data_IF_451758938965
#
_entry.id   IF_451758938965
#
_cell.length_a   1.000
_cell.length_b   1.000
_cell.length_c   1.000
_cell.angle_alpha   90.00
_cell.angle_beta   90.00
_cell.angle_gamma   90.00
#
_symmetry.space_group_name_H-M   'P 1'
#
loop_
_entity.id
_entity.type
_entity.pdbx_description
1 polymer ?
#
# COMPACT_ATOMS: atom_id res chain seq x y z
N UNK A 1 -31.09 -7.98 12.48
CA UNK A 1 -32.01 -8.47 11.55
C UNK A 1 -31.67 -6.61 10.96
N UNK A 2 -31.23 -6.71 9.83
CA UNK A 2 -31.11 -5.53 8.89
C UNK A 2 -32.55 -5.23 8.27
N UNK A 3 -32.86 -3.95 8.47
CA UNK A 3 -34.17 -3.35 8.04
C UNK A 3 -33.77 -3.12 6.53
N UNK A 4 -35.04 -3.85 5.57
CA UNK A 4 -34.89 -3.73 4.72
C UNK A 4 -35.45 -2.23 4.11
N UNK A 5 -34.49 -1.95 3.31
CA UNK A 5 -34.40 -0.73 2.53
C UNK A 5 -35.92 -0.45 2.00
N UNK A 6 -36.87 0.72 2.65
CA UNK A 6 -37.72 0.80 2.05
C UNK A 6 -37.98 1.50 0.38
N UNK A 7 -38.88 1.46 -0.19
CA UNK A 7 -39.25 1.71 -1.58
C UNK A 7 -38.47 2.83 -1.84
N UNK A 8 -38.66 3.65 -0.95
CA UNK A 8 -38.62 5.58 -1.22
C UNK A 8 -37.35 5.59 -0.96
N UNK A 9 -36.65 5.18 -0.12
CA UNK A 9 -34.77 4.93 0.13
C UNK A 9 -34.35 4.17 -1.65
N UNK A 10 -34.96 3.32 -2.02
CA UNK A 10 -34.38 2.69 -3.26
C UNK A 10 -34.97 3.79 -4.26
N UNK A 11 -35.82 4.02 -4.12
CA UNK A 11 -36.08 5.44 -5.38
C UNK A 11 -35.14 6.71 -5.10
N UNK A 12 -35.17 6.72 -3.48
CA UNK A 12 -34.04 8.26 -3.75
C UNK A 12 -32.70 7.73 -3.90
N UNK A 13 -32.19 6.48 -4.02
CA UNK A 13 -30.96 6.35 -4.29
C UNK A 13 -30.57 6.50 -5.74
N UNK A 14 -31.95 6.09 -6.76
CA UNK A 14 -31.68 5.89 -7.62
C UNK A 14 -31.80 7.24 -8.60
N UNK A 15 -32.64 8.38 -8.05
CA UNK A 15 -32.58 9.73 -8.37
C UNK A 15 -31.09 10.32 -8.15
N UNK A 16 -30.51 10.10 -6.70
CA UNK A 16 -28.86 10.42 -6.71
C UNK A 16 -27.98 10.02 -7.83
N UNK A 17 -27.82 8.07 -7.98
CA UNK A 17 -27.04 8.11 -9.37
C UNK A 17 -27.43 8.58 -10.74
N UNK A 18 -28.59 8.66 -10.96
CA UNK A 18 -29.02 9.32 -12.05
C UNK A 18 -29.23 11.04 -12.52
N UNK A 19 -28.92 11.33 -11.56
CA UNK A 19 -28.50 12.66 -11.32
C UNK A 19 -27.09 13.30 -11.41
N UNK A 20 -26.23 12.32 -10.80
CA UNK A 20 -24.87 11.83 -10.65
C UNK A 20 -24.20 11.64 -12.46
N UNK A 21 -25.01 10.81 -13.03
CA UNK A 21 -24.79 10.51 -14.29
C UNK A 21 -25.12 11.66 -15.48
N UNK A 22 -25.68 12.41 -15.41
CA UNK A 22 -26.49 13.60 -16.06
C UNK A 22 -25.48 14.79 -15.53
N UNK A 23 -24.38 14.76 -14.52
CA UNK A 23 -23.81 15.88 -13.93
C UNK A 23 -24.58 17.18 -13.58
N UNK A 24 -26.26 16.47 -13.31
CA UNK A 24 -27.21 17.36 -12.71
C UNK A 24 -26.86 18.32 -11.40
N UNK A 25 -25.50 18.88 -10.93
CA UNK A 25 -25.08 19.90 -9.95
C UNK A 25 -26.86 19.94 -8.89
N UNK A 26 -27.31 20.85 -9.49
CA UNK A 26 -28.30 21.76 -8.65
C UNK A 26 -29.38 20.07 -8.18
N UNK A 27 -29.80 19.45 -9.20
CA UNK A 27 -30.14 18.18 -8.37
C UNK A 27 -29.98 17.51 -7.00
N UNK A 28 -28.35 17.17 -7.45
CA UNK A 28 -27.53 16.42 -6.30
C UNK A 28 -27.48 17.08 -5.11
N UNK A 29 -27.05 18.62 -5.06
CA UNK A 29 -27.08 19.45 -3.97
C UNK A 29 -28.85 19.13 -3.58
N UNK A 30 -30.21 18.70 -3.52
CA UNK A 30 -30.92 18.89 -3.38
C UNK A 30 -31.34 16.97 -2.71
N UNK A 31 -31.01 16.21 -3.30
CA UNK A 31 -31.10 14.60 -3.10
C UNK A 31 -30.28 14.51 -1.85
N UNK A 32 -28.92 14.93 -1.89
CA UNK A 32 -27.81 14.56 -0.81
C UNK A 32 -28.15 15.39 0.58
N UNK A 33 -29.12 16.22 0.64
CA UNK A 33 -29.65 16.36 1.88
C UNK A 33 -30.62 15.49 2.60
N UNK A 34 -31.38 14.42 2.12
CA UNK A 34 -32.13 13.61 2.93
C UNK A 34 -31.17 12.21 2.35
N UNK A 35 -29.90 11.81 1.81
CA UNK A 35 -29.72 10.53 0.81
C UNK A 35 -28.12 10.81 1.71
N UNK A 36 -27.57 9.25 0.73
CA UNK A 36 -26.33 9.47 0.89
C UNK A 36 -25.56 9.68 -0.56
N UNK A 37 -24.14 9.89 -0.64
CA UNK A 37 -23.41 9.85 -1.24
C UNK A 37 -22.48 8.45 -1.73
N UNK A 38 -23.28 7.71 -1.00
CA UNK A 38 -22.57 6.06 -0.92
C UNK A 38 -23.84 4.92 -0.96
N UNK A 39 -24.78 5.73 -1.72
CA UNK A 39 -25.74 4.94 -2.38
C UNK A 39 -25.38 3.95 -3.38
N UNK A 40 -25.96 2.71 -3.24
CA UNK A 40 -25.13 1.64 -4.21
C UNK A 40 -26.47 1.02 -5.08
N UNK A 41 -26.57 1.12 -6.12
CA UNK A 41 -27.40 0.47 -7.18
C UNK A 41 -26.52 -1.34 -7.23
N UNK A 42 -27.44 -2.32 -6.73
CA UNK A 42 -26.49 -3.65 -6.75
C UNK A 42 -26.84 -4.42 -8.02
N UNK A 43 -28.05 -3.23 -8.91
CA UNK A 43 -28.19 -4.33 -10.69
C UNK A 43 -27.60 -3.65 -11.68
N UNK A 44 -26.52 -2.18 -11.43
CA UNK A 44 -25.97 -1.96 -12.36
C UNK A 44 -24.62 -2.85 -11.98
N UNK A 45 -23.52 -2.60 -13.07
CA UNK A 45 -22.02 -3.24 -13.07
C UNK A 45 -21.05 -2.48 -13.02
N UNK A 46 -21.60 -1.40 -13.73
CA UNK A 46 -20.65 0.31 -13.49
C UNK A 46 -20.52 0.84 -12.77
N UNK A 47 -22.08 1.58 -13.29
CA UNK A 47 -22.39 2.68 -12.37
C UNK A 47 -23.07 2.37 -11.05
N UNK A 48 -22.41 1.71 -10.46
CA UNK A 48 -22.48 1.31 -9.36
C UNK A 48 -23.23 2.05 -7.88
N UNK A 49 -22.24 3.02 -7.57
CA UNK A 49 -22.38 4.28 -6.59
C UNK A 49 -22.44 5.57 -7.71
N UNK A 50 -23.16 6.65 -7.06
CA UNK A 50 -23.19 8.04 -7.85
C UNK A 50 -21.85 8.50 -8.53
N UNK A 51 -20.82 7.75 -7.69
CA UNK A 51 -19.63 8.71 -8.43
C UNK A 51 -18.56 7.55 -9.42
N UNK A 52 -19.00 6.36 -9.00
CA UNK A 52 -19.03 5.72 -10.78
C UNK A 52 -19.71 5.88 -11.77
N UNK A 53 -20.81 6.41 -11.27
CA UNK A 53 -22.09 7.28 -12.73
C UNK A 53 -21.73 8.29 -13.21
N UNK A 54 -21.14 9.38 -12.27
CA UNK A 54 -20.59 10.40 -12.51
C UNK A 54 -19.49 10.61 -13.86
N UNK A 55 -18.38 9.83 -12.99
CA UNK A 55 -17.55 9.40 -14.12
C UNK A 55 -17.49 8.62 -15.52
N UNK A 56 -18.02 7.89 -15.15
CA UNK A 56 -18.28 6.87 -16.59
C UNK A 56 -19.12 7.63 -17.54
N UNK A 57 -19.77 8.16 -17.04
CA UNK A 57 -20.39 9.21 -17.80
C UNK A 57 -19.85 10.68 -18.99
N UNK A 58 -18.83 10.59 -18.21
CA UNK A 58 -17.60 11.65 -18.98
C UNK A 58 -17.12 11.13 -20.30
N UNK A 59 -17.02 9.69 -20.71
CA UNK A 59 -16.63 8.79 -21.46
C UNK A 59 -14.91 9.33 -21.91
N UNK A 60 -14.51 8.87 -23.04
CA UNK A 60 -13.15 8.78 -23.23
C UNK A 60 -12.66 10.13 -23.84
N UNK A 61 -11.80 10.59 -22.80
CA UNK A 61 -11.16 12.40 -23.64
C UNK A 61 -10.52 12.30 -24.69
N UNK A 62 -10.23 11.13 -25.46
CA UNK A 62 -9.85 11.23 -26.91
C UNK A 62 -11.22 11.39 -28.12
N UNK A 63 -12.38 10.61 -27.00
CA UNK A 63 -13.97 10.97 -27.94
C UNK A 63 -14.43 12.15 -27.71
N UNK A 64 -14.22 12.64 -26.66
CA UNK A 64 -15.04 13.56 -25.51
C UNK A 64 -14.71 15.07 -25.70
N UNK A 65 -13.28 15.06 -25.68
CA UNK A 65 -12.27 15.91 -24.54
C UNK A 65 -12.31 15.67 -23.37
N UNK A 66 -11.73 16.62 -22.58
CA UNK A 66 -11.46 16.69 -21.27
C UNK A 66 -12.94 17.07 -20.56
N UNK A 67 -13.05 16.42 -19.48
CA UNK A 67 -14.42 16.73 -18.38
C UNK A 67 -15.16 17.77 -18.16
N UNK A 68 -16.00 17.93 -18.47
CA UNK A 68 -16.64 18.97 -18.33
C UNK A 68 -16.84 19.81 -16.86
N UNK A 69 -16.70 21.28 -16.89
CA UNK A 69 -16.87 21.84 -15.94
C UNK A 69 -18.21 21.31 -14.39
N UNK A 70 -19.59 20.79 -15.27
CA UNK A 70 -20.69 20.03 -14.79
C UNK A 70 -20.03 18.68 -14.10
N UNK A 71 -19.33 17.83 -15.11
CA UNK A 71 -18.68 16.94 -14.60
C UNK A 71 -17.76 17.30 -13.23
N UNK A 72 -16.75 17.73 -13.00
CA UNK A 72 -15.83 18.32 -12.55
C UNK A 72 -16.69 18.42 -11.21
N UNK A 73 -17.45 19.49 -11.20
CA UNK A 73 -18.18 20.14 -10.14
C UNK A 73 -19.41 18.86 -9.42
N UNK A 74 -19.53 17.90 -10.08
CA UNK A 74 -20.58 17.09 -9.68
C UNK A 74 -19.60 15.95 -9.14
N UNK A 75 -18.24 15.94 -9.34
CA UNK A 75 -17.48 14.91 -8.82
C UNK A 75 -16.54 15.23 -7.32
N UNK A 76 -16.57 16.98 -7.47
CA UNK A 76 -16.04 17.77 -6.01
C UNK A 76 -17.48 17.75 -5.18
N UNK A 77 -18.68 17.42 -5.37
CA UNK A 77 -19.87 17.83 -4.86
C UNK A 77 -19.89 16.34 -4.39
N UNK A 78 -19.87 15.25 -4.51
CA UNK A 78 -20.05 13.77 -4.26
C UNK A 78 -19.01 13.28 -3.19
N UNK A 79 -17.48 14.27 -3.62
CA UNK A 79 -16.41 13.79 -2.28
C UNK A 79 -16.37 14.64 -1.43
N UNK A 80 -17.31 15.74 -1.33
CA UNK A 80 -17.34 16.50 -0.03
C UNK A 80 -18.33 16.18 0.71
N UNK A 81 -19.60 15.49 -0.28
CA UNK A 81 -20.28 15.00 0.70
C UNK A 81 -20.15 13.23 0.89
N UNK A 82 -18.98 12.89 1.03
CA UNK A 82 -18.34 12.04 2.07
C UNK A 82 -18.49 10.75 0.41
N UNK A 83 -18.62 10.86 -0.52
CA UNK A 83 -18.25 9.50 -1.39
C UNK A 83 -16.71 9.19 -1.45
N UNK A 84 -16.91 7.58 -1.47
CA UNK A 84 -16.11 6.76 -0.87
C UNK A 84 -15.35 7.04 -2.59
N UNK A 85 -13.76 7.35 -2.35
CA UNK A 85 -12.87 7.13 -3.46
C UNK A 85 -12.49 6.06 -3.90
N UNK A 86 -12.37 4.92 -3.25
CA UNK A 86 -11.66 3.51 -3.38
C UNK A 86 -13.00 2.57 -3.13
N UNK A 87 -14.07 2.39 -3.42
CA UNK A 87 -15.32 1.83 -3.67
C UNK A 87 -15.03 1.29 -4.68
N UNK A 88 -15.81 -0.31 -4.80
CA UNK A 88 -15.28 -0.90 -5.74
C UNK A 88 -16.60 -1.29 -6.66
N UNK A 89 -17.13 -1.39 -7.65
CA UNK A 89 -17.74 -1.91 -8.53
C UNK A 89 -18.03 -3.29 -8.71
N UNK A 90 -19.51 -3.74 -9.74
CA UNK A 90 -19.27 -5.28 -9.54
C UNK A 90 -17.62 -5.91 -10.80
N UNK A 91 -17.42 -5.08 -11.17
CA UNK A 91 -16.00 -5.74 -12.37
C UNK A 91 -14.67 -4.69 -11.53
N UNK A 92 -14.70 -4.69 -10.39
CA UNK A 92 -13.44 -4.66 -9.34
C UNK A 92 -13.09 -3.69 -9.97
N UNK A 93 -13.51 -1.91 -10.32
CA UNK A 93 -13.04 -1.07 -10.56
C UNK A 93 -13.34 -0.20 -9.46
N UNK A 94 -12.62 0.73 -9.23
CA UNK A 94 -12.79 2.27 -8.41
C UNK A 94 -13.25 2.75 -9.22
N UNK A 95 -13.64 4.39 -8.83
CA UNK A 95 -13.90 5.65 -9.64
C UNK A 95 -12.83 5.91 -10.02
N UNK A 96 -11.60 5.70 -9.42
CA UNK A 96 -10.15 6.47 -9.81
C UNK A 96 -10.12 5.37 -11.26
N UNK A 97 -10.29 3.77 -10.67
CA UNK A 97 -9.78 3.23 -11.86
C UNK A 97 -10.59 3.15 -13.22
N UNK A 98 -11.78 3.83 -13.23
CA UNK A 98 -12.55 4.36 -14.42
C UNK A 98 -12.14 5.66 -15.22
N UNK A 99 -12.00 6.71 -14.11
CA UNK A 99 -11.11 7.91 -14.68
C UNK A 99 -9.99 7.69 -15.42
N UNK A 100 -9.02 6.63 -15.01
CA UNK A 100 -7.91 6.54 -15.83
C UNK A 100 -8.01 5.75 -17.20
N UNK A 101 -9.25 4.61 -16.89
CA UNK A 101 -9.50 3.87 -18.37
C UNK A 101 -9.53 5.01 -19.40
N UNK A 102 -9.98 6.06 -19.01
CA UNK A 102 -10.98 6.82 -19.81
C UNK A 102 -10.36 8.27 -20.03
N UNK A 103 -9.15 8.19 -19.57
CA UNK A 103 -7.74 9.06 -20.12
C UNK A 103 -8.49 10.48 -19.77
N UNK A 104 -9.28 10.57 -18.27
CA UNK A 104 -10.15 11.66 -17.55
C UNK A 104 -9.39 12.22 -16.72
N UNK A 105 -7.69 12.72 -17.01
CA UNK A 105 -6.78 13.04 -16.09
C UNK A 105 -7.24 14.20 -14.89
N UNK A 106 -7.97 15.12 -15.46
CA UNK A 106 -8.16 16.04 -14.09
C UNK A 106 -9.17 15.83 -12.95
N UNK A 107 -10.49 14.41 -13.55
CA UNK A 107 -11.12 13.81 -12.55
C UNK A 107 -9.95 12.95 -11.99
N UNK A 108 -9.10 12.23 -12.80
CA UNK A 108 -8.32 10.89 -11.79
C UNK A 108 -7.53 11.33 -10.81
N UNK A 109 -6.48 13.14 -10.81
CA UNK A 109 -6.28 13.53 -10.12
C UNK A 109 -7.01 13.98 -9.06
N UNK A 110 -8.28 14.58 -9.09
CA UNK A 110 -8.87 14.65 -8.07
C UNK A 110 -9.66 13.47 -7.26
N UNK A 111 -9.25 12.54 -8.09
CA UNK A 111 -9.66 10.91 -7.06
C UNK A 111 -8.64 10.93 -6.10
N UNK A 112 -7.65 11.09 -6.81
CA UNK A 112 -5.84 10.79 -6.01
C UNK A 112 -6.02 11.49 -4.52
N UNK A 113 -6.17 13.04 -4.91
CA UNK A 113 -6.50 13.97 -3.97
C UNK A 113 -7.49 13.69 -2.90
N UNK A 114 -8.62 12.87 -3.39
CA UNK A 114 -9.49 12.74 -2.47
C UNK A 114 -9.23 11.44 -1.18
N UNK A 115 -8.38 10.57 -1.99
CA UNK A 115 -7.54 9.27 -1.41
C UNK A 115 -6.35 9.40 -0.71
N UNK A 116 -5.51 10.64 -0.64
CA UNK A 116 -4.60 11.56 0.10
C UNK A 116 -5.52 11.70 1.10
N UNK A 117 -6.12 12.68 1.12
CA UNK A 117 -6.80 13.74 2.38
C UNK A 117 -7.82 12.74 2.90
N UNK A 118 -8.32 11.73 2.80
CA UNK A 118 -8.82 10.47 3.67
C UNK A 118 -7.82 9.58 4.42
N UNK A 119 -6.78 9.36 3.93
CA UNK A 119 -5.36 8.33 4.54
C UNK A 119 -5.39 9.60 5.84
N UNK A 120 -5.20 10.99 5.47
CA UNK A 120 -4.29 11.84 6.39
C UNK A 120 -5.59 11.96 7.16
N UNK A 121 -6.63 11.92 7.42
CA UNK A 121 -7.39 12.31 8.26
C UNK A 121 -8.04 11.13 9.04
N UNK A 122 -7.60 10.32 8.61
CA UNK A 122 -7.76 8.49 9.35
C UNK A 122 -6.92 8.73 10.78
N UNK A 123 -5.50 8.71 9.87
CA UNK A 123 -4.11 8.94 10.63
C UNK A 123 -4.48 9.64 11.76
N UNK A 124 -4.72 10.56 11.20
CA UNK A 124 -5.10 12.35 12.12
C UNK A 124 -6.32 11.89 13.56
N UNK A 125 -7.00 11.20 12.93
CA UNK A 125 -8.19 10.92 13.73
C UNK A 125 -7.75 9.31 14.93
N UNK A 126 -7.12 8.79 14.29
CA UNK A 126 -6.54 7.79 15.20
C UNK A 126 -5.57 7.84 16.71
N UNK A 127 -4.33 8.74 15.79
CA UNK A 127 -3.51 9.83 16.77
C UNK A 127 -4.06 10.57 17.56
N UNK A 128 -5.58 11.17 17.20
CA UNK A 128 -6.24 11.46 18.64
C UNK A 128 -7.21 11.11 19.14
N UNK A 129 -7.21 9.49 18.83
CA UNK A 129 -7.89 8.30 20.08
C UNK A 129 -9.56 8.62 19.67
N UNK A 130 -9.75 9.36 18.26
CA UNK A 130 -10.91 9.51 17.73
C UNK A 130 -11.23 8.38 16.97
N UNK A 131 -10.68 7.05 16.52
CA UNK A 131 -10.74 5.92 15.82
C UNK A 131 -11.90 4.92 16.76
N UNK A 132 -13.27 4.87 16.05
CA UNK A 132 -14.18 3.62 16.90
C UNK A 132 -13.38 2.44 16.36
N UNK A 133 -13.60 1.07 17.85
CA UNK A 133 -13.11 0.14 17.33
C UNK A 133 -14.19 -0.40 16.79
N UNK A 134 -13.36 -1.12 15.94
CA UNK A 134 -14.52 -2.29 14.94
C UNK A 134 -14.90 -3.12 15.62
N UNK A 135 -16.34 -2.93 16.46
CA UNK A 135 -16.85 -4.73 16.45
C UNK A 135 -16.60 -5.33 15.83
N UNK A 136 -16.20 -6.50 16.14
CA UNK A 136 -16.31 -7.57 15.39
C UNK A 136 -17.65 -7.94 15.44
N UNK A 137 -18.53 -7.93 13.97
CA UNK A 137 -19.66 -8.41 14.19
C UNK A 137 -19.15 -9.83 13.43
N UNK A 138 -19.66 -10.97 14.15
CA UNK A 138 -19.73 -12.39 13.41
C UNK A 138 -20.61 -12.63 12.62
N UNK A 139 -20.40 -12.07 11.07
CA UNK A 139 -20.94 -12.43 10.01
C UNK A 139 -19.84 -13.12 9.43
N UNK A 140 -19.66 -14.39 8.46
CA UNK A 140 -18.93 -15.21 7.36
C UNK A 140 -19.02 -14.49 6.44
N UNK A 141 -18.06 -13.32 6.25
CA UNK A 141 -17.66 -12.53 5.30
C UNK A 141 -16.44 -12.40 5.77
N UNK A 142 -15.06 -12.92 5.52
CA UNK A 142 -13.70 -13.26 5.06
C UNK A 142 -13.37 -11.24 4.59
N UNK A 143 -12.80 -10.47 6.04
CA UNK A 143 -12.45 -9.28 5.91
C UNK A 143 -11.06 -9.82 5.99
N UNK A 144 -10.22 -9.78 4.86
CA UNK A 144 -9.22 -10.32 4.59
C UNK A 144 -8.03 -8.68 4.62
N UNK A 145 -7.34 -8.75 5.76
CA UNK A 145 -6.52 -7.27 5.80
C UNK A 145 -5.36 -7.56 5.00
N UNK A 146 -5.49 -7.40 3.56
CA UNK A 146 -4.72 -7.33 2.71
C UNK A 146 -3.43 -6.10 3.30
N UNK A 147 -2.18 -6.25 2.95
CA UNK A 147 -0.92 -5.22 2.77
C UNK A 147 -1.48 -4.12 1.32
N UNK A 148 -1.19 -3.17 2.21
CA UNK A 148 -2.24 -1.69 1.87
C UNK A 148 -3.19 -1.94 0.54
N UNK A 149 -3.85 -2.25 0.58
CA UNK A 149 -5.26 -2.36 -0.24
C UNK A 149 -6.28 -1.17 0.32
N UNK A 150 -6.58 -0.25 0.07
CA UNK A 150 -7.33 0.85 0.90
C UNK A 150 -8.59 0.38 1.72
N UNK A 151 -8.15 0.38 2.85
CA UNK A 151 -9.55 0.41 4.16
C UNK A 151 -10.69 0.57 3.88
N UNK A 152 -11.76 -1.15 3.73
CA UNK A 152 -12.73 -0.67 3.34
C UNK A 152 -13.82 0.24 4.59
N UNK A 153 -14.16 1.72 4.19
CA UNK A 153 -15.00 2.33 4.99
C UNK A 153 -15.97 1.84 5.70
N UNK A 154 -16.50 1.28 6.82
CA UNK A 154 -18.02 1.24 7.09
C UNK A 154 -17.87 1.45 8.45
N UNK A 155 -19.27 1.93 8.27
CA UNK A 155 -20.08 2.90 9.15
C UNK A 155 -21.42 1.82 10.19
N UNK A 156 -21.19 2.13 11.67
CA UNK A 156 -21.59 1.40 12.59
C UNK A 156 -23.29 1.69 12.48
N UNK A 157 -23.48 0.35 13.15
CA UNK A 157 -25.02 0.64 13.79
C UNK A 157 -24.43 -0.20 15.44
N UNK A 158 -25.40 0.43 16.55
CA UNK A 158 -25.05 -0.42 18.09
C UNK A 158 -25.42 -1.22 18.64
N UNK A 159 -24.61 -1.52 19.39
CA UNK A 159 -24.51 -1.83 20.95
C UNK A 159 -24.91 -3.80 20.84
N UNK A 160 -23.70 -4.50 21.14
CA UNK A 160 -23.54 -5.20 22.86
C UNK A 160 -22.58 -5.72 23.09
N UNK A 161 -22.32 -5.84 24.46
CA UNK A 161 -21.14 -6.30 24.93
C UNK A 161 -20.75 -8.01 24.97
N UNK A 162 -19.16 -8.26 25.23
CA UNK A 162 -19.30 -9.54 24.54
C UNK A 162 -18.72 -10.20 26.09
N UNK A 163 -18.54 -11.98 25.78
CA UNK A 163 -18.35 -12.33 27.19
C UNK A 163 -16.73 -12.89 26.91
N UNK A 164 -16.41 -13.40 27.61
CA UNK A 164 -14.92 -13.87 27.08
C UNK A 164 -14.81 -15.47 27.41
N UNK A 165 -14.59 -16.06 26.58
CA UNK A 165 -13.83 -17.68 26.52
C UNK A 165 -12.58 -17.37 25.69
N UNK A 166 -11.59 -18.78 26.58
CA UNK A 166 -10.46 -18.76 26.28
C UNK A 166 -9.91 -19.47 24.92
N UNK A 167 -9.08 -18.56 24.19
CA UNK A 167 -8.57 -18.86 22.88
C UNK A 167 -8.03 -20.05 22.95
N UNK A 168 -8.34 -20.71 21.37
CA UNK A 168 -7.58 -22.03 21.02
C UNK A 168 -7.14 -20.94 20.12
N UNK A 169 -5.36 -21.47 19.47
CA UNK A 169 -5.02 -20.83 18.57
C UNK A 169 -5.68 -21.05 17.07
N UNK A 170 -5.73 -19.69 16.88
CA UNK A 170 -6.33 -19.71 15.82
C UNK A 170 -5.39 -20.40 14.50
N UNK A 171 -5.38 -20.70 13.62
CA UNK A 171 -4.69 -21.10 12.68
C UNK A 171 -5.10 -20.38 11.67
N UNK A 172 -4.44 -19.32 11.10
CA UNK A 172 -4.72 -18.23 10.27
C UNK A 172 -4.12 -18.82 8.31
N UNK A 173 -5.72 -18.30 7.75
CA UNK A 173 -5.50 -18.99 6.55
C UNK A 173 -4.69 -17.94 5.44
N UNK A 174 -3.85 -17.18 6.09
CA UNK A 174 -2.94 -16.39 5.47
C UNK A 174 -1.89 -16.27 6.60
N UNK A 175 -0.93 -16.00 6.83
CA UNK A 175 0.59 -16.37 7.05
C UNK A 175 0.91 -14.82 7.59
N UNK A 176 0.60 -13.94 6.24
CA UNK A 176 1.58 -12.79 5.92
C UNK A 176 1.00 -11.48 6.63
N UNK A 177 -0.41 -12.11 7.57
CA UNK A 177 -1.59 -11.11 8.18
C UNK A 177 -0.92 -10.52 9.42
N UNK A 178 -0.03 -11.66 10.03
CA UNK A 178 0.77 -11.17 11.36
C UNK A 178 2.07 -11.35 11.02
N UNK A 179 3.14 -10.70 11.56
CA UNK A 179 4.50 -11.08 11.84
C UNK A 179 4.53 -11.91 12.33
N UNK A 180 4.15 -12.19 12.96
CA UNK A 180 4.29 -13.51 14.68
C UNK A 180 3.92 -15.09 13.88
N UNK A 181 3.42 -15.09 13.33
CA UNK A 181 2.96 -16.15 12.04
C UNK A 181 3.51 -16.51 10.74
N UNK A 182 4.32 -15.32 10.16
CA UNK A 182 5.01 -15.44 9.33
C UNK A 182 6.18 -15.78 9.82
N UNK A 183 6.71 -15.46 10.57
CA UNK A 183 8.15 -15.87 10.71
C UNK A 183 8.40 -17.45 11.52
N UNK A 184 7.37 -17.76 11.87
CA UNK A 184 7.37 -19.39 12.38
C UNK A 184 6.99 -19.89 10.76
N UNK A 185 6.23 -19.76 9.98
CA UNK A 185 5.74 -20.29 8.67
C UNK A 185 6.69 -20.70 7.96
N UNK A 186 6.42 -21.71 6.80
CA UNK A 186 7.68 -22.51 6.18
C UNK A 186 7.82 -21.76 4.99
N UNK A 187 9.30 -21.13 4.36
CA UNK A 187 9.23 -20.66 3.32
C UNK A 187 9.81 -21.70 2.36
N UNK A 188 9.34 -21.36 1.08
CA UNK A 188 9.61 -22.35 0.07
C UNK A 188 10.27 -21.72 -1.37
N UNK A 189 11.73 -21.99 -1.33
CA UNK A 189 12.44 -21.40 -2.34
C UNK A 189 11.97 -22.42 -3.80
N UNK A 190 11.94 -21.51 -4.84
CA UNK A 190 11.74 -22.17 -6.38
C UNK A 190 12.43 -21.13 -6.90
N UNK A 191 12.68 -22.00 -8.27
CA UNK A 191 13.62 -21.04 -9.33
C UNK A 191 12.97 -19.40 -9.11
N UNK A 192 13.79 -18.16 -9.16
CA UNK A 192 12.90 -17.26 -8.91
C UNK A 192 12.18 -16.78 -8.39
N UNK A 193 11.46 -17.52 -7.55
CA UNK A 193 10.56 -17.43 -6.72
C UNK A 193 10.81 -17.43 -5.38
N UNK A 194 10.39 -16.44 -4.23
CA UNK A 194 10.26 -17.24 -2.79
C UNK A 194 8.71 -16.65 -2.49
N UNK A 195 8.28 -17.98 -1.80
CA UNK A 195 6.93 -18.55 -1.44
C UNK A 195 6.61 -18.80 0.45
N UNK A 196 5.96 -17.76 0.55
CA UNK A 196 5.57 -17.83 2.50
C UNK A 196 4.69 -19.00 2.39
N UNK A 197 4.12 -19.72 3.72
CA UNK A 197 3.64 -20.72 3.86
C UNK A 197 2.24 -20.98 3.22
N UNK A 198 1.56 -19.75 3.16
CA UNK A 198 0.44 -19.74 2.37
C UNK A 198 0.13 -19.07 0.90
N UNK A 199 1.13 -19.32 0.26
CA UNK A 199 1.57 -19.20 -1.23
C UNK A 199 1.86 -17.74 -1.70
N UNK A 200 2.01 -17.00 -0.43
CA UNK A 200 2.23 -15.20 -1.12
C UNK A 200 3.64 -15.25 -1.57
N UNK A 201 3.78 -14.26 -2.32
CA UNK A 201 5.23 -14.18 -3.03
C UNK A 201 5.75 -13.25 -2.27
N UNK A 202 6.74 -13.67 -1.58
CA UNK A 202 7.80 -12.83 -0.61
C UNK A 202 9.03 -12.13 -1.58
N UNK A 203 9.57 -12.62 -2.63
CA UNK A 203 10.43 -11.97 -3.38
C UNK A 203 10.34 -12.58 -4.07
N UNK A 204 10.31 -12.16 -5.34
CA UNK A 204 10.82 -12.52 -7.04
C UNK A 204 12.09 -11.86 -7.87
N UNK A 205 12.27 -12.28 -8.76
CA UNK A 205 13.17 -11.89 -9.64
C UNK A 205 13.33 -11.12 -10.55
N UNK A 206 11.99 -11.48 -11.24
CA UNK A 206 11.35 -9.42 -12.20
C UNK A 206 12.35 -8.20 -11.28
N UNK A 207 11.98 -8.23 -10.24
CA UNK A 207 12.57 -7.06 -9.30
C UNK A 207 14.37 -7.15 -9.44
N UNK A 208 14.74 -7.96 -10.14
CA UNK A 208 16.50 -7.45 -10.23
C UNK A 208 17.12 -6.58 -10.61
N UNK A 209 16.58 -5.66 -11.64
CA UNK A 209 16.49 -4.29 -12.09
C UNK A 209 16.18 -3.33 -11.07
N UNK A 210 15.54 -3.21 -10.67
CA UNK A 210 15.29 -2.39 -9.47
C UNK A 210 15.60 -2.50 -8.20
N UNK A 211 16.19 -3.92 -7.91
CA UNK A 211 17.40 -3.61 -6.29
C UNK A 211 18.31 -3.45 -7.09
N UNK A 212 18.73 -3.43 -8.17
CA UNK A 212 20.25 -3.03 -8.72
C UNK A 212 20.11 -1.24 -8.91
N UNK A 213 18.87 -0.82 -9.59
CA UNK A 213 19.07 0.37 -9.45
C UNK A 213 18.96 1.25 -7.86
N UNK A 214 18.20 0.62 -6.62
CA UNK A 214 18.56 0.88 -5.24
C UNK A 214 19.83 0.93 -5.24
N UNK A 215 20.50 0.27 -5.31
CA UNK A 215 21.82 0.04 -5.02
C UNK A 215 23.02 1.17 -5.86
N UNK A 216 22.59 1.74 -6.80
CA UNK A 216 23.11 2.44 -7.55
C UNK A 216 23.28 3.39 -6.83
N UNK A 217 21.49 4.27 -6.87
CA UNK A 217 20.82 5.74 -6.65
C UNK A 217 21.32 6.15 -5.00
N UNK A 218 21.71 4.96 -4.21
CA UNK A 218 22.13 4.49 -2.91
C UNK A 218 23.32 5.01 -2.14
N UNK A 219 24.06 4.10 -3.61
CA UNK A 219 25.54 4.08 -3.27
C UNK A 219 26.88 4.60 -4.21
N UNK A 220 26.49 5.78 -4.51
CA UNK A 220 26.93 5.91 -5.77
C UNK A 220 28.76 6.10 -5.91
N UNK A 221 29.21 5.65 -4.91
CA UNK A 221 30.82 5.23 -4.14
C UNK A 221 31.34 4.56 -3.65
N UNK A 222 32.36 3.85 -3.72
CA UNK A 222 33.01 3.08 -2.75
C UNK A 222 32.94 3.42 -1.72
N UNK A 223 32.93 2.11 -0.38
CA UNK A 223 33.32 2.85 0.95
C UNK A 223 32.48 3.22 1.71
N UNK A 224 31.42 3.20 1.18
CA UNK A 224 30.05 3.72 2.25
C UNK A 224 29.61 2.86 3.09
N UNK A 225 29.06 2.88 4.44
CA UNK A 225 28.28 1.89 5.17
C UNK A 225 26.96 1.42 5.04
N UNK A 226 26.41 0.92 5.09
CA UNK A 226 25.72 0.48 4.34
C UNK A 226 24.50 -0.67 5.06
N UNK A 227 23.09 -0.94 5.30
CA UNK A 227 22.39 -1.37 5.72
C UNK A 227 21.38 -1.65 4.32
N UNK A 228 20.87 -2.93 5.16
CA UNK A 228 19.25 -3.52 4.38
C UNK A 228 18.74 -4.40 5.57
N UNK A 229 17.50 -4.06 5.55
CA UNK A 229 16.83 -4.45 6.41
C UNK A 229 15.48 -5.63 5.40
N UNK A 230 15.60 -6.73 5.62
CA UNK A 230 15.15 -8.08 4.94
C UNK A 230 16.18 -8.41 3.67
N UNK A 231 16.05 -9.51 4.20
CA UNK A 231 17.37 -9.83 3.07
C UNK A 231 16.50 -10.91 2.06
N UNK A 232 15.66 -11.59 2.33
CA UNK A 232 14.85 -12.04 1.18
C UNK A 232 15.59 -13.69 0.58
N UNK A 233 15.55 -13.05 -0.51
CA UNK A 233 16.79 -13.80 -1.77
C UNK A 233 18.18 -12.92 -1.96
N UNK A 234 18.63 -12.43 -1.33
CA UNK A 234 19.55 -11.75 -1.23
C UNK A 234 19.81 -10.71 -2.45
N UNK A 235 19.06 -10.49 -3.32
CA UNK A 235 19.15 -9.46 -4.63
C UNK A 235 19.67 -8.62 -4.61
N UNK A 236 18.82 -7.08 -3.57
CA UNK A 236 19.81 -6.17 -3.17
C UNK A 236 20.75 -5.88 -2.77
N UNK A 237 21.47 -7.09 -1.72
CA UNK A 237 21.79 -7.30 -1.23
C UNK A 237 23.64 -7.69 -1.59
N UNK A 238 22.96 -8.55 -2.75
CA UNK A 238 24.26 -8.93 -4.08
C UNK A 238 24.55 -7.59 -4.48
N UNK A 239 23.58 -6.80 -4.99
CA UNK A 239 23.94 -5.59 -5.49
C UNK A 239 24.36 -4.55 -4.53
N UNK A 240 23.69 -4.36 -3.64
CA UNK A 240 24.77 -3.56 -2.65
C UNK A 240 26.45 -4.26 -2.63
N UNK A 241 26.50 -5.10 -2.49
CA UNK A 241 27.99 -6.06 -2.73
C UNK A 241 29.10 -5.19 -3.86
N UNK A 242 28.59 -5.09 -5.28
CA UNK A 242 28.99 -4.45 -6.13
C UNK A 242 29.58 -3.27 -6.36
N UNK A 243 28.97 -2.48 -5.41
CA UNK A 243 29.32 -0.84 -4.99
C UNK A 243 30.38 -0.97 -4.04
N UNK A 244 31.26 -1.77 -3.37
CA UNK A 244 32.20 -2.19 -2.71
C UNK A 244 32.28 -1.27 -1.52
N UNK A 245 30.93 -1.25 -0.72
CA UNK A 245 30.52 -0.86 0.51
C UNK A 245 31.51 -1.11 1.60
N UNK A 246 32.23 -0.27 2.78
CA UNK A 246 33.00 -0.26 3.74
C UNK A 246 32.45 -1.71 4.57
N UNK A 247 31.32 -1.39 5.02
CA UNK A 247 30.40 -2.16 5.84
C UNK A 247 28.92 -2.49 5.05
N UNK A 248 28.41 -3.43 5.48
CA UNK A 248 27.15 -4.02 5.03
C UNK A 248 26.25 -4.62 6.41
N UNK A 249 25.63 -3.74 6.63
CA UNK A 249 24.59 -4.69 7.70
C UNK A 249 23.51 -5.16 7.15
N UNK A 250 22.87 -6.87 7.36
CA UNK A 250 21.95 -7.34 6.92
C UNK A 250 20.76 -7.34 8.49
N UNK A 251 19.93 -7.15 8.44
CA UNK A 251 18.95 -7.41 9.08
C UNK A 251 17.77 -8.33 8.78
N UNK A 252 18.02 -9.13 9.22
CA UNK A 252 17.13 -10.90 8.87
C UNK A 252 15.92 -11.43 9.88
N UNK A 253 15.02 -11.28 9.46
CA UNK A 253 14.12 -11.86 11.26
C UNK A 253 14.21 -13.39 10.89
N UNK A 254 13.96 -14.03 9.45
CA UNK A 254 13.18 -15.14 9.26
C UNK A 254 14.27 -16.37 9.50
N UNK A 255 13.55 -17.47 10.48
CA UNK A 255 14.70 -18.69 10.75
C UNK A 255 15.82 -19.07 9.33
N UNK A 256 14.56 -19.45 8.19
CA UNK A 256 14.94 -20.76 7.09
C UNK A 256 15.55 -19.40 6.24
N UNK A 257 15.56 -18.08 6.58
CA UNK A 257 16.81 -16.63 5.53
C UNK A 257 18.09 -16.86 6.06
N UNK A 258 18.06 -17.05 7.54
CA UNK A 258 19.28 -16.92 8.50
C UNK A 258 20.26 -18.71 7.64
N UNK A 259 19.31 -19.73 7.74
CA UNK A 259 19.92 -21.08 7.61
C UNK A 259 20.64 -20.78 5.77
N UNK A 260 19.75 -20.24 5.37
CA UNK A 260 20.46 -20.46 3.56
C UNK A 260 21.36 -19.39 3.59
N UNK A 261 21.72 -17.81 4.06
CA UNK A 261 22.58 -16.83 4.14
C UNK A 261 23.82 -17.99 5.10
N UNK A 262 23.58 -18.84 5.79
CA UNK A 262 24.84 -19.47 6.03
C UNK A 262 25.28 -20.82 5.07
N UNK A 263 24.57 -21.21 4.84
CA UNK A 263 24.55 -22.14 3.41
C UNK A 263 25.35 -21.58 2.32
N UNK A 264 24.97 -20.30 1.82
CA UNK A 264 25.46 -19.10 0.92
C UNK A 264 26.74 -18.89 1.47
N UNK A 265 27.24 -18.86 2.60
CA UNK A 265 28.74 -18.09 3.09
C UNK A 265 28.38 -16.89 3.26
N UNK A 266 27.16 -15.98 3.59
CA UNK A 266 26.87 -14.74 3.57
C UNK A 266 27.93 -14.35 4.58
N UNK A 267 27.89 -15.20 6.15
CA UNK A 267 28.56 -15.10 7.32
C UNK A 267 29.85 -14.96 6.85
N UNK A 268 30.69 -15.16 6.14
CA UNK A 268 32.28 -15.72 6.18
C UNK A 268 32.89 -14.42 5.22
N UNK A 269 31.28 -13.49 4.47
CA UNK A 269 31.67 -12.46 3.95
C UNK A 269 32.46 -10.80 4.82
N UNK A 270 33.93 -10.39 4.92
CA UNK A 270 34.53 -9.69 5.72
C UNK A 270 34.12 -8.15 5.90
N UNK A 271 33.43 -7.91 5.00
CA UNK A 271 32.52 -6.95 5.31
C UNK A 271 30.72 -6.56 5.86
N UNK A 272 30.07 -7.90 5.83
CA UNK A 272 29.11 -8.18 5.85
C UNK A 272 29.14 -8.50 7.74
N UNK A 273 27.66 -7.85 8.67
CA UNK A 273 27.55 -8.27 9.75
C UNK A 273 25.92 -8.49 9.35
N UNK A 274 25.79 -9.58 9.83
CA UNK A 274 24.05 -10.50 9.88
C UNK A 274 23.98 -9.92 11.36
N UNK A 275 22.76 -9.75 11.46
CA UNK A 275 21.95 -9.52 12.71
C UNK A 275 20.54 -10.44 12.59
N UNK A 276 20.68 -11.60 13.14
CA UNK A 276 19.51 -12.27 13.29
C UNK A 276 18.74 -11.45 14.22
N UNK A 277 17.24 -11.49 13.59
CA UNK A 277 16.09 -11.20 14.43
C UNK A 277 15.18 -10.07 13.95
N UNK A 278 13.84 -9.80 14.50
CA UNK A 278 13.69 -8.10 14.14
C UNK A 278 14.14 -7.34 14.16
N UNK A 279 13.68 -6.05 13.36
CA UNK A 279 14.70 -4.87 13.18
C UNK A 279 13.81 -4.14 14.30
N UNK A 280 12.40 -4.21 14.70
CA UNK A 280 12.46 -3.31 16.04
C UNK A 280 13.20 -3.93 17.08
N UNK A 281 14.10 -5.19 17.39
CA UNK A 281 14.77 -5.21 18.66
C UNK A 281 16.29 -5.08 17.70
N UNK A 282 16.91 -5.15 16.79
CA UNK A 282 17.85 -4.92 17.02
C UNK A 282 18.46 -3.52 16.92
N UNK A 283 17.49 -2.75 16.02
CA UNK A 283 17.84 -1.35 15.14
C UNK A 283 17.98 -0.20 16.42
N UNK A 284 17.52 -0.75 17.45
CA UNK A 284 17.46 0.16 19.37
C UNK A 284 18.95 -0.12 19.72
N UNK A 285 19.87 -1.66 19.66
CA UNK A 285 21.03 -1.48 19.88
C UNK A 285 21.65 -1.80 19.23
N UNK A 286 21.80 -1.03 17.71
CA UNK A 286 22.77 -0.55 16.96
C UNK A 286 23.22 1.03 17.06
N UNK A 287 21.63 1.70 17.61
CA UNK A 287 21.15 3.39 17.99
C UNK A 287 22.61 3.43 19.14
N UNK A 288 22.12 2.56 20.31
CA UNK A 288 23.21 2.53 21.52
C UNK A 288 24.47 2.37 21.32
N UNK A 289 24.39 1.70 20.22
CA UNK A 289 26.29 1.48 19.64
C UNK A 289 26.64 2.16 18.97
N UNK A 290 26.12 3.75 18.70
CA UNK A 290 26.49 4.60 17.82
C UNK A 290 26.40 4.48 16.62
N UNK A 291 26.10 3.66 15.95
CA UNK A 291 26.08 3.50 14.79
C UNK A 291 25.73 4.50 13.76
N UNK A 292 25.94 4.83 12.45
CA UNK A 292 25.81 5.94 11.46
C UNK A 292 26.08 5.35 10.42
N UNK A 293 25.31 5.51 9.25
CA UNK A 293 25.33 4.61 8.12
C UNK A 293 25.21 5.55 6.78
N UNK A 294 25.60 5.74 5.86
CA UNK A 294 25.95 6.21 4.55
C UNK A 294 24.56 5.79 3.37
N UNK A 295 24.30 4.56 3.80
CA UNK A 295 22.61 4.15 3.05
C UNK A 295 22.28 3.39 3.85
N UNK A 296 20.55 3.47 3.89
CA UNK A 296 20.00 2.63 4.37
C UNK A 296 18.43 1.95 3.61
N UNK A 297 18.11 0.98 3.13
CA UNK A 297 17.58 0.00 2.58
C UNK A 297 16.70 -0.72 3.13
N UNK A 298 14.81 -0.81 2.76
CA UNK A 298 14.35 -1.46 3.35
C UNK A 298 13.38 -2.09 2.79
N UNK A 299 12.98 -3.46 3.04
CA UNK A 299 12.32 -4.32 1.66
C UNK A 299 12.05 -5.46 2.78
N UNK A 300 10.87 -5.79 3.64
CA UNK A 300 11.01 -6.62 4.38
C UNK A 300 9.44 -7.02 4.04
N UNK A 301 8.93 -8.27 4.70
CA UNK A 301 7.31 -8.85 4.13
C UNK A 301 6.81 -8.80 5.96
N UNK A 302 5.32 -9.43 5.58
CA UNK A 302 4.24 -9.41 6.84
C UNK A 302 4.38 -8.36 7.92
N UNK A 303 4.37 -6.93 7.32
CA UNK A 303 4.65 -5.77 8.06
C UNK A 303 3.58 -4.69 7.17
N UNK A 304 3.01 -3.60 7.83
CA UNK A 304 1.84 -2.31 7.72
C UNK A 304 2.67 -1.72 7.47
N UNK A 305 2.13 -0.40 6.57
CA UNK A 305 2.54 1.00 6.60
C UNK A 305 2.88 1.69 7.60
N UNK A 306 2.15 1.10 8.86
CA UNK A 306 2.80 1.73 10.18
C UNK A 306 3.99 1.16 10.61
N UNK A 307 4.29 0.29 10.47
CA UNK A 307 5.57 -0.38 10.68
C UNK A 307 6.95 0.74 9.74
N UNK A 308 6.19 0.98 8.54
CA UNK A 308 7.49 1.37 7.56
C UNK A 308 7.65 2.72 7.91
N UNK A 309 6.42 3.83 8.38
CA UNK A 309 6.16 4.62 9.34
C UNK A 309 7.33 5.17 10.74
N UNK A 310 7.16 4.03 10.99
CA UNK A 310 7.78 3.90 12.18
C UNK A 310 9.20 3.87 12.52
N UNK A 311 9.45 2.92 11.17
CA UNK A 311 10.84 2.64 10.34
C UNK A 311 12.07 3.76 10.06
N UNK A 312 10.86 4.67 8.93
CA UNK A 312 11.75 6.02 8.73
C UNK A 312 11.30 7.50 9.82
N UNK A 313 10.57 7.14 10.42
CA UNK A 313 10.75 8.30 11.47
C UNK A 313 11.18 8.12 12.75
N UNK A 314 11.51 6.62 13.23
CA UNK A 314 12.34 7.03 14.69
C UNK A 314 13.68 6.22 14.14
N UNK A 315 14.04 5.41 13.47
CA UNK A 315 15.10 4.42 13.12
C UNK A 315 16.18 5.03 12.18
N UNK A 316 15.42 5.51 11.12
CA UNK A 316 16.40 5.93 9.82
C UNK A 316 17.02 7.10 10.37
N UNK A 317 15.87 8.17 10.94
CA UNK A 317 16.73 9.39 11.43
C UNK A 317 17.69 9.24 12.45
N UNK A 318 17.43 8.31 13.43
CA UNK A 318 18.39 7.69 14.24
C UNK A 318 19.63 7.55 13.33
N UNK A 319 20.13 6.59 12.85
CA UNK A 319 20.83 5.60 12.25
C UNK A 319 21.54 6.27 10.58
N UNK A 320 20.83 7.42 10.50
CA UNK A 320 21.04 7.75 8.93
C UNK A 320 22.24 8.96 9.12
N UNK A 321 23.05 8.79 8.10
CA UNK A 321 24.25 10.04 8.45
C UNK A 321 23.66 11.39 7.79
N UNK A 322 24.25 12.59 8.34
CA UNK A 322 23.82 13.84 7.71
C UNK A 322 23.64 13.74 6.05
N UNK A 323 24.61 13.32 5.26
CA UNK A 323 24.72 13.13 3.61
C UNK A 323 24.29 11.95 3.56
N UNK A 324 23.24 10.95 4.06
CA UNK A 324 23.37 9.66 3.71
C UNK A 324 22.16 9.43 2.69
N UNK A 325 21.66 8.41 2.49
CA UNK A 325 20.63 8.09 2.03
C UNK A 325 19.73 6.74 1.83
N UNK A 326 18.32 7.28 1.83
CA UNK A 326 17.30 5.93 2.64
C UNK A 326 16.59 5.98 1.36
N UNK A 327 16.40 4.35 1.16
CA UNK A 327 15.46 4.11 0.57
C UNK A 327 14.65 2.66 0.52
N UNK A 328 13.25 2.08 0.18
CA UNK A 328 12.57 1.07 0.15
C UNK A 328 11.87 0.53 -0.47
N UNK A 329 11.66 -0.80 -0.41
CA UNK A 329 10.88 -1.64 -1.77
C UNK A 329 9.47 -0.82 -1.95
N UNK A 330 9.19 0.41 -2.73
CA UNK A 330 7.90 1.11 -2.99
C UNK A 330 6.83 0.08 -3.07
N UNK A 331 6.46 -0.97 -2.66
CA UNK A 331 5.08 -1.49 -3.42
C UNK A 331 3.39 -0.85 -2.92
N UNK A 332 3.64 0.16 -2.12
CA UNK A 332 2.50 0.00 -1.63
C UNK A 332 1.12 0.26 -2.51
N UNK A 333 -0.06 -0.50 -2.33
CA UNK A 333 -1.24 -0.87 -3.31
C UNK A 333 -0.82 -0.76 -4.78
N UNK A 334 0.49 -1.38 -5.00
CA UNK A 334 1.09 -1.63 -6.70
C UNK A 334 -0.19 -2.61 -7.13
N UNK A 335 -1.07 -3.39 -6.36
CA UNK A 335 -2.14 -4.07 -7.48
C UNK A 335 -3.23 -2.78 -7.64
N UNK A 336 -3.17 -2.22 -7.73
CA UNK A 336 -3.83 -0.96 -8.30
C UNK A 336 -3.74 0.60 -8.28
N UNK A 337 -3.62 0.44 -9.69
CA UNK A 337 -2.83 2.34 -9.70
C UNK A 337 -3.38 3.61 -9.00
N UNK A 338 -4.88 3.25 -8.77
CA UNK A 338 -4.85 4.62 -8.17
C UNK A 338 -4.24 4.80 -6.58
N UNK A 339 -4.38 3.30 -5.84
CA UNK A 339 -4.05 3.07 -4.77
C UNK A 339 -2.54 3.06 -4.51
N UNK A 340 -1.84 2.68 -5.72
CA UNK A 340 -0.05 3.44 -5.51
C UNK A 340 -0.28 4.53 -5.86
N UNK A 341 -0.65 5.38 -6.47
CA UNK A 341 -0.83 7.11 -6.22
C UNK A 341 -1.08 7.56 -5.25
N UNK A 342 -1.65 7.09 -4.74
CA UNK A 342 -2.44 7.87 -3.33
C UNK A 342 -1.34 7.00 -2.27
N UNK A 343 -1.30 6.21 -2.03
CA UNK A 343 -0.14 5.84 -1.14
C UNK A 343 1.76 6.40 -0.98
N UNK A 344 1.50 6.48 -2.50
CA UNK A 344 3.06 7.25 -2.84
C UNK A 344 2.69 8.26 -2.54
N UNK A 345 2.06 9.40 -2.54
CA UNK A 345 1.93 10.64 -1.76
C UNK A 345 1.87 10.63 -0.11
N UNK A 346 1.30 9.62 0.30
CA UNK A 346 0.98 9.46 1.68
C UNK A 346 2.15 9.05 2.18
N UNK A 347 3.06 8.91 1.51
CA UNK A 347 4.15 8.41 1.93
C UNK A 347 5.41 8.94 1.82
N UNK A 348 5.23 10.16 0.70
CA UNK A 348 6.30 11.33 0.46
C UNK A 348 5.91 11.80 1.85
N UNK A 349 4.75 12.90 2.17
CA UNK A 349 4.20 13.39 3.09
C UNK A 349 4.58 13.21 4.25
N UNK A 350 3.99 12.05 4.98
CA UNK A 350 4.70 11.44 6.57
C UNK A 350 6.44 11.38 6.29
N UNK A 351 7.44 11.20 4.65
CA UNK A 351 8.75 11.45 5.25
C UNK A 351 9.31 12.75 5.21
N UNK A 352 8.31 13.48 4.42
CA UNK A 352 8.86 15.02 4.83
C UNK A 352 8.03 15.74 6.31
N UNK A 353 7.19 14.91 6.68
CA UNK A 353 7.22 15.26 8.66
C UNK A 353 8.15 14.53 9.49
N UNK A 354 8.96 13.46 8.94
CA UNK A 354 9.60 12.83 9.23
C UNK A 354 11.37 13.54 8.94
N UNK A 355 11.13 14.72 8.53
CA UNK A 355 12.46 15.51 7.76
C UNK A 355 13.18 14.85 6.54
N UNK A 356 12.06 14.20 5.84
CA UNK A 356 13.28 14.02 4.47
C UNK A 356 12.55 14.78 3.01
N UNK A 357 13.61 15.43 2.37
CA UNK A 357 12.75 15.55 0.75
C UNK A 357 12.89 13.89 0.25
N UNK A 358 11.88 13.44 -0.49
CA UNK A 358 11.71 12.23 -1.64
C UNK A 358 11.96 12.92 -3.17
N UNK A 359 12.99 12.08 -3.70
CA UNK A 359 12.84 11.82 -5.32
C UNK A 359 12.79 10.75 -5.75
N UNK A 360 11.52 10.92 -7.17
CA UNK A 360 11.24 9.21 -7.13
C UNK A 360 11.95 9.02 -8.90
N UNK A 361 12.08 8.47 -9.20
CA UNK A 361 12.30 7.84 -10.44
C UNK A 361 11.41 6.59 -10.95
N UNK A 362 11.20 6.59 -11.62
CA UNK A 362 9.92 6.07 -12.30
C UNK A 362 10.88 5.06 -13.80
N UNK A 363 10.55 3.59 -13.04
CA UNK A 363 10.90 2.40 -13.75
C UNK A 363 9.99 1.30 -14.30
N UNK A 364 9.82 1.27 -15.33
CA UNK A 364 9.07 0.69 -16.11
C UNK A 364 9.03 -1.19 -15.89
N UNK A 365 8.14 -1.56 -15.07
CA UNK A 365 8.51 -3.18 -14.89
C UNK A 365 8.49 -4.35 -16.21
N UNK A 366 9.15 -5.44 -16.19
CA UNK A 366 9.02 -5.88 -17.12
C UNK A 366 7.45 -6.19 -18.16
N UNK A 367 7.44 -6.02 -19.38
CA UNK A 367 6.54 -5.82 -20.19
C UNK A 367 6.25 -6.91 -19.93
N UNK A 368 4.41 -7.03 -19.74
CA UNK A 368 3.48 -8.51 -19.77
C UNK A 368 3.89 -9.30 -18.67
N UNK A 369 4.18 -8.51 -17.29
CA UNK A 369 4.48 -9.26 -15.86
C UNK A 369 2.97 -9.21 -15.41
N UNK A 370 2.12 -8.28 -15.78
CA UNK A 370 0.32 -8.11 -15.56
C UNK A 370 -0.17 -9.83 -16.16
N UNK A 371 -0.42 -10.37 -15.58
CA UNK A 371 -1.42 -11.57 -15.83
C UNK A 371 -0.43 -12.27 -16.62
N UNK A 372 0.95 -12.48 -15.87
CA UNK A 372 1.83 -13.57 -17.03
C UNK A 372 1.39 -14.81 -15.96
N UNK A 373 1.83 -16.07 -16.85
CA UNK A 373 2.16 -17.40 -15.69
C UNK A 373 3.32 -17.37 -14.73
N UNK A 374 3.90 -15.76 -14.60
CA UNK A 374 4.99 -15.89 -13.48
C UNK A 374 4.37 -16.04 -12.10
N UNK A 375 2.95 -15.50 -12.09
CA UNK A 375 2.13 -15.11 -10.91
C UNK A 375 1.51 -17.08 -10.71
N UNK A 376 1.34 -18.15 -11.71
CA UNK A 376 1.39 -19.25 -11.23
C UNK A 376 1.50 -19.96 -9.92
N UNK A 377 0.65 -20.47 -9.14
CA UNK A 377 1.01 -20.70 -7.97
C UNK A 377 1.00 -20.00 -6.58
N UNK A 378 1.46 -18.34 -6.95
CA UNK A 378 0.96 -17.53 -5.84
C UNK A 378 -0.27 -17.52 -5.52
N UNK A 379 -0.47 -16.86 -4.61
CA UNK A 379 -1.74 -16.61 -3.46
C UNK A 379 -2.57 -15.72 -4.45
N UNK A 380 -2.14 -14.61 -4.62
CA UNK A 380 -2.42 -13.25 -5.89
C UNK A 380 -1.16 -13.14 -6.13
N UNK A 381 -1.15 -11.92 -7.10
CA UNK A 381 -0.33 -10.52 -7.88
C UNK A 381 -0.32 -10.02 -6.42
N UNK A 382 1.09 -9.39 -6.55
CA UNK A 382 1.25 -8.14 -5.69
C UNK A 382 1.39 -7.03 -6.14
N UNK A 383 2.04 -7.17 -7.23
CA UNK A 383 2.00 -6.04 -8.38
C UNK A 383 1.40 -6.37 -9.87
N UNK A 384 0.45 -5.17 -10.29
CA UNK A 384 -0.27 -5.45 -11.49
C UNK A 384 0.01 -3.76 -12.31
N UNK A 385 0.47 -2.44 -12.28
CA UNK A 385 1.13 -1.79 -12.56
C UNK A 385 2.28 -1.36 -13.34
N UNK A 386 1.98 -0.91 -14.64
CA UNK A 386 3.41 -0.51 -15.19
C UNK A 386 4.50 -0.41 -14.85
N UNK A 387 4.36 0.69 -13.96
CA UNK A 387 5.32 1.76 -13.44
C UNK A 387 6.23 1.64 -11.53
N UNK A 388 7.29 1.12 -12.02
CA UNK A 388 7.88 0.85 -10.27
C UNK A 388 8.82 3.07 -9.87
N UNK A 389 8.06 3.34 -8.45
CA UNK A 389 8.05 4.51 -8.47
C UNK A 389 9.55 4.30 -7.53
N UNK A 390 10.86 4.30 -7.79
CA UNK A 390 11.96 4.47 -6.81
C UNK A 390 12.03 5.46 -5.73
N UNK A 391 12.16 5.56 -4.87
CA UNK A 391 12.33 6.41 -3.68
C UNK A 391 13.76 6.54 -3.38
N UNK A 392 14.07 8.06 -3.38
CA UNK A 392 15.55 8.71 -2.69
C UNK A 392 15.57 9.09 -2.04
N UNK A 393 15.31 9.51 -0.72
CA UNK A 393 15.15 10.10 0.48
C UNK A 393 16.79 10.67 1.57
N UNK A 394 16.30 12.09 1.58
CA UNK A 394 17.79 13.05 1.65
C UNK A 394 16.56 13.36 3.04
N UNK A 395 17.64 13.80 4.03
CA UNK A 395 17.29 14.98 5.04
C UNK A 395 17.28 16.39 4.49
N UNK A 396 15.73 16.77 4.26
CA UNK A 396 15.60 18.34 4.08
C UNK A 396 16.73 19.26 4.44
N UNK A 397 17.06 19.99 3.74
CA UNK A 397 18.49 20.84 3.82
C UNK A 397 18.32 22.51 4.82
#
# INVERSE_FOLDING_TARGET
MAEQATEEDILLAKRIISAAERHDVPALNILLKDGSANVQDPTATVATSPLHAAIASCGKAEERKEASEEAIQTVETLLQNGAIWNDLNKEDETPGCIALRLGQKKIYDMMVEAGVRAEILFARMEALGMGEPAEEVEEEAEILEEQPAAKKQKISTEDAKPVEQPTSEKVLDDVSLDNHAYLKSQLRYKSGILLDESDNAVMMDWETQIMQRHAETLIPKPGLRTMNVGHGMGIVDTAILTHDPAEHHIIEAHPQVHQRLREKGWYDKPNVKIHEGRWQDILPKLIEQGVVLDAIYYDTFAEDYKALKEFFSEYVVALLAKDGKFGWYNGLGADRQICYDVYTKVAEMDLYEAGFDTEWEDINVPEGLHGSDQWEGTRRPYWTIDVYRLPVNTFVK
#
